data_IF_644311779811
#
_entry.id   IF_644311779811
#
_cell.length_a   1.000
_cell.length_b   1.000
_cell.length_c   1.000
_cell.angle_alpha   90.00
_cell.angle_beta   90.00
_cell.angle_gamma   90.00
#
_symmetry.space_group_name_H-M   'P 1'
#
loop_
_entity.id
_entity.type
_entity.pdbx_description
1 polymer ?
#
# COMPACT_ATOMS: atom_id res chain seq x y z
N UNK A 1 -31.35 30.53 2.73
CA UNK A 1 -30.78 29.49 3.72
C UNK A 1 -29.83 29.36 2.74
N UNK A 2 -28.60 29.58 4.09
CA UNK A 2 -27.40 29.48 4.06
C UNK A 2 -26.83 28.31 4.56
N UNK A 3 -26.00 27.24 4.65
CA UNK A 3 -25.55 26.08 5.13
C UNK A 3 -24.81 25.69 4.68
N UNK A 4 -23.41 25.33 4.66
CA UNK A 4 -22.69 25.96 5.48
C UNK A 4 -21.07 24.92 5.18
N UNK A 5 -19.86 25.33 4.12
CA UNK A 5 -19.05 24.79 3.89
C UNK A 5 -18.23 24.87 5.25
N UNK A 6 -18.14 23.74 6.25
CA UNK A 6 -16.88 23.73 7.06
C UNK A 6 -15.70 22.85 6.34
N UNK A 7 -14.63 24.38 6.55
CA UNK A 7 -13.40 24.43 6.23
C UNK A 7 -12.55 23.95 7.19
N UNK A 8 -12.07 22.89 7.32
CA UNK A 8 -11.38 22.48 8.18
C UNK A 8 -9.91 23.13 8.08
N UNK A 9 -9.53 24.41 8.66
CA UNK A 9 -7.94 24.97 9.14
C UNK A 9 -7.46 24.14 10.07
N UNK A 10 -6.56 23.40 9.51
CA UNK A 10 -5.46 22.35 10.83
C UNK A 10 -3.90 23.28 10.73
N UNK A 11 -3.85 24.70 11.00
CA UNK A 11 -2.47 24.94 11.63
C UNK A 11 -1.89 24.36 13.11
N UNK A 12 -1.32 23.35 12.53
CA UNK A 12 -0.38 22.65 13.70
C UNK A 12 0.87 22.31 13.53
N UNK A 13 1.63 22.26 13.62
CA UNK A 13 3.16 22.11 13.50
C UNK A 13 3.56 21.17 14.03
N UNK A 14 4.40 20.07 13.19
CA UNK A 14 4.71 19.12 13.62
C UNK A 14 5.56 17.79 13.08
N UNK A 15 6.67 18.19 12.74
CA UNK A 15 7.94 16.82 12.20
C UNK A 15 7.10 15.37 11.45
N UNK A 16 6.91 15.65 10.36
CA UNK A 16 6.90 13.83 9.64
C UNK A 16 8.27 13.93 8.21
N UNK A 17 9.02 12.50 8.32
CA UNK A 17 10.39 11.87 7.57
C UNK A 17 10.30 10.62 7.39
N UNK A 18 10.41 9.25 6.75
CA UNK A 18 10.81 8.14 6.72
C UNK A 18 11.98 7.17 6.87
N UNK A 19 12.31 7.03 7.77
CA UNK A 19 13.50 5.49 7.93
C UNK A 19 12.28 3.97 7.87
N UNK A 20 12.92 3.29 7.04
CA UNK A 20 11.82 1.85 7.08
C UNK A 20 13.84 0.87 7.75
N UNK A 21 13.58 -0.32 8.23
CA UNK A 21 14.44 -1.30 8.24
C UNK A 21 13.31 -2.75 8.36
N UNK A 22 13.42 -3.67 7.13
CA UNK A 22 12.85 -5.07 7.68
C UNK A 22 13.90 -6.10 7.86
N UNK A 23 13.40 -7.12 9.04
CA UNK A 23 14.42 -8.34 9.16
C UNK A 23 13.05 -9.39 9.15
N UNK A 24 13.19 -10.36 8.73
CA UNK A 24 12.54 -11.60 8.23
C UNK A 24 13.21 -13.09 8.90
N UNK A 25 12.29 -14.01 9.90
CA UNK A 25 12.75 -15.21 10.03
C UNK A 25 11.55 -16.01 9.60
N UNK A 26 11.39 -17.08 9.30
CA UNK A 26 10.68 -17.95 9.13
C UNK A 26 10.43 -19.03 9.87
N UNK A 27 9.51 -19.62 10.05
CA UNK A 27 9.20 -20.98 10.65
C UNK A 27 7.80 -21.58 10.50
N UNK A 28 7.91 -23.08 9.89
CA UNK A 28 6.68 -23.89 8.88
C UNK A 28 6.23 -24.71 10.27
N UNK A 29 4.89 -25.17 10.75
CA UNK A 29 4.67 -26.33 10.76
C UNK A 29 2.87 -26.81 10.38
N UNK A 30 2.61 -27.28 9.49
CA UNK A 30 1.31 -28.19 9.27
C UNK A 30 -0.34 -27.72 9.54
N UNK A 31 -1.52 -28.59 8.31
CA UNK A 31 -0.91 -28.53 6.83
C UNK A 31 -3.31 -28.66 7.15
N UNK A 32 -3.48 -27.68 5.79
CA UNK A 32 -4.68 -26.66 5.58
C UNK A 32 -5.43 -26.36 6.63
N UNK A 33 -4.96 -24.84 6.34
CA UNK A 33 -5.54 -23.95 5.94
C UNK A 33 -4.85 -23.22 5.26
N UNK A 34 -4.86 -23.95 3.72
CA UNK A 34 -4.03 -24.00 2.95
C UNK A 34 -3.53 -22.84 1.92
N UNK A 35 -4.44 -21.39 1.97
CA UNK A 35 -4.30 -20.21 0.91
C UNK A 35 -3.70 -19.63 2.37
N UNK A 36 -4.71 -19.35 3.22
CA UNK A 36 -4.45 -18.64 4.42
C UNK A 36 -2.90 -18.74 5.22
N UNK A 37 -2.92 -19.88 5.56
CA UNK A 37 -1.12 -20.49 6.08
C UNK A 37 -0.40 -20.56 5.34
N UNK A 38 -0.37 -20.58 4.25
CA UNK A 38 0.99 -20.76 3.10
C UNK A 38 0.92 -19.13 3.03
N UNK A 39 0.26 -17.82 3.41
CA UNK A 39 0.76 -16.95 3.11
C UNK A 39 1.49 -16.15 4.47
N UNK A 40 0.93 -16.78 5.89
CA UNK A 40 1.15 -15.80 6.88
C UNK A 40 2.75 -16.31 7.67
N UNK A 41 3.62 -15.44 7.33
CA UNK A 41 4.86 -15.94 8.55
C UNK A 41 5.10 -14.70 9.38
N UNK A 42 5.89 -14.67 10.12
CA UNK A 42 5.93 -13.78 11.43
C UNK A 42 6.93 -13.04 10.77
N UNK A 43 6.85 -11.55 10.67
CA UNK A 43 7.42 -10.64 9.98
C UNK A 43 7.05 -9.36 10.41
N UNK A 44 8.45 -8.32 10.86
CA UNK A 44 8.42 -7.34 11.67
C UNK A 44 9.21 -6.48 10.73
N UNK A 45 8.11 -5.29 10.57
CA UNK A 45 9.09 -4.11 9.64
C UNK A 45 8.62 -2.70 10.49
N UNK A 46 9.22 -1.98 10.31
CA UNK A 46 9.64 -0.48 11.72
C UNK A 46 9.71 0.91 10.34
N UNK A 47 8.78 2.12 10.77
CA UNK A 47 9.47 3.22 10.53
C UNK A 47 9.50 3.86 11.00
N UNK A 48 10.13 4.74 11.13
CA UNK A 48 10.42 6.10 11.82
C UNK A 48 9.77 7.36 10.83
N UNK A 49 8.80 7.72 11.61
CA UNK A 49 8.53 9.40 10.93
C UNK A 49 8.49 10.40 11.55
N UNK A 50 9.67 11.41 10.72
CA UNK A 50 9.73 12.85 11.92
C UNK A 50 10.18 13.89 10.42
N UNK A 51 9.38 15.33 10.54
CA UNK A 51 9.60 16.25 9.11
C UNK A 51 10.29 17.14 10.10
N UNK A 52 10.20 18.44 9.71
CA UNK A 52 11.57 19.83 9.40
C UNK A 52 12.85 19.25 9.26
N UNK A 53 13.20 18.49 8.51
CA UNK A 53 14.19 17.63 8.40
C UNK A 53 15.74 18.05 8.67
N UNK A 54 16.29 17.43 9.97
CA UNK A 54 17.67 18.34 10.63
C UNK A 54 18.34 18.14 8.86
N UNK A 55 18.81 19.40 8.34
CA UNK A 55 19.63 18.78 7.10
C UNK A 55 20.89 18.50 7.57
N UNK A 56 21.93 17.44 6.85
CA UNK A 56 22.90 17.07 6.83
C UNK A 56 23.19 15.63 7.88
N UNK A 57 22.07 15.62 8.67
CA UNK A 57 21.62 14.83 9.78
C UNK A 57 20.80 13.53 9.50
N UNK A 58 20.19 13.68 9.10
CA UNK A 58 18.79 12.91 8.81
C UNK A 58 18.57 12.81 7.18
N UNK A 59 18.13 11.67 6.84
CA UNK A 59 17.98 11.73 5.51
C UNK A 59 16.60 10.85 4.91
N UNK A 60 15.79 11.91 4.32
CA UNK A 60 14.39 11.71 4.39
C UNK A 60 14.24 10.49 2.78
N UNK A 61 13.26 9.54 2.69
CA UNK A 61 13.26 8.41 1.59
C UNK A 61 12.30 8.59 1.00
N UNK A 62 10.99 8.73 1.72
CA UNK A 62 9.91 9.47 0.91
C UNK A 62 9.18 10.69 1.63
N UNK A 63 7.94 11.19 1.46
CA UNK A 63 7.39 12.23 1.65
C UNK A 63 6.27 12.19 1.80
N UNK A 64 5.24 12.69 3.09
CA UNK A 64 3.88 11.79 3.11
C UNK A 64 2.73 13.05 2.57
N UNK A 65 2.29 13.41 1.29
CA UNK A 65 2.04 14.87 0.85
C UNK A 65 0.63 14.40 1.05
N UNK A 66 0.04 13.07 0.88
CA UNK A 66 -1.36 13.63 1.14
C UNK A 66 -1.91 11.84 1.03
N UNK A 67 -3.13 12.20 1.86
CA UNK A 67 -3.39 10.32 1.90
C UNK A 67 -5.10 10.33 2.02
N UNK A 68 -6.14 9.54 1.90
CA UNK A 68 -7.39 9.55 1.80
C UNK A 68 -7.59 7.89 2.38
N UNK A 69 -9.16 7.63 2.86
CA UNK A 69 -9.67 6.60 2.51
C UNK A 69 -10.99 6.40 2.52
N UNK A 70 -11.63 5.26 1.18
CA UNK A 70 -12.85 5.35 0.88
C UNK A 70 -13.35 3.93 1.49
N UNK A 71 -14.46 4.10 2.08
CA UNK A 71 -15.49 2.86 2.12
C UNK A 71 -16.23 2.15 0.73
N UNK A 72 -15.75 0.78 0.23
CA UNK A 72 -16.72 0.83 -1.13
C UNK A 72 -18.36 0.40 -1.11
N UNK A 73 -18.88 0.76 -1.85
CA UNK A 73 -20.35 1.06 -1.35
C UNK A 73 -20.81 -0.81 -1.93
N UNK A 74 -21.62 -0.89 -1.04
CA UNK A 74 -21.93 -2.81 -0.84
C UNK A 74 -20.75 -3.87 -1.35
N UNK A 75 -19.50 -3.28 -0.33
CA UNK A 75 -18.54 -4.51 0.32
C UNK A 75 -18.92 -4.68 1.83
N UNK A 76 -20.03 -5.07 2.17
CA UNK A 76 -20.26 -5.27 3.42
C UNK A 76 -20.02 -6.63 3.24
N UNK A 77 -18.76 -7.63 4.10
CA UNK A 77 -18.84 -8.80 4.00
C UNK A 77 -17.84 -9.23 3.09
N UNK A 78 -17.32 -8.82 2.27
CA UNK A 78 -16.41 -9.20 1.78
C UNK A 78 -15.29 -9.66 1.77
N UNK A 79 -14.21 -8.63 2.52
CA UNK A 79 -13.32 -8.87 3.71
C UNK A 79 -13.85 -9.40 5.23
N UNK A 80 -13.98 -10.05 5.84
CA UNK A 80 -14.16 -9.83 7.03
C UNK A 80 -13.37 -11.12 8.41
N UNK A 81 -12.90 -10.84 9.23
CA UNK A 81 -12.10 -11.42 10.31
C UNK A 81 -13.36 -11.73 11.48
N UNK A 82 -13.13 -12.97 11.72
CA UNK A 82 -14.10 -13.54 12.74
C UNK A 82 -13.35 -13.98 14.06
N UNK A 83 -12.95 -13.12 15.50
CA UNK A 83 -12.49 -13.77 16.24
C UNK A 83 -13.62 -14.49 16.81
N UNK A 84 -12.90 -15.71 17.48
CA UNK A 84 -13.50 -17.00 17.69
C UNK A 84 -12.83 -18.03 19.10
N UNK A 85 -13.11 -18.36 19.78
CA UNK A 85 -12.39 -18.80 21.09
C UNK A 85 -11.23 -19.50 20.54
N UNK A 86 -11.21 -20.36 19.81
CA UNK A 86 -10.14 -21.32 19.23
C UNK A 86 -8.96 -19.96 17.99
N UNK A 87 -9.60 -19.39 17.33
CA UNK A 87 -8.87 -18.57 16.79
C UNK A 87 -9.30 -17.23 16.07
N UNK A 88 -8.63 -16.90 14.97
CA UNK A 88 -9.03 -15.71 14.68
C UNK A 88 -9.38 -15.99 12.87
N UNK A 89 -10.28 -16.19 12.86
CA UNK A 89 -10.80 -16.68 10.82
C UNK A 89 -11.06 -15.51 9.91
N UNK A 90 -10.64 -15.89 8.71
CA UNK A 90 -10.71 -15.54 7.78
C UNK A 90 -11.49 -15.78 6.73
N UNK A 91 -12.56 -14.43 5.92
CA UNK A 91 -13.37 -14.82 5.19
C UNK A 91 -13.27 -14.00 3.81
N UNK A 92 -13.21 -14.50 2.44
CA UNK A 92 -12.62 -13.40 1.82
C UNK A 92 -13.24 -14.03 0.35
N UNK A 93 -14.70 -12.78 -0.15
CA UNK A 93 -15.31 -12.96 -1.06
C UNK A 93 -14.88 -12.61 -2.18
N UNK A 94 -15.17 -13.82 -3.14
CA UNK A 94 -14.70 -14.55 -4.49
C UNK A 94 -15.04 -12.99 -5.32
N UNK A 95 -15.55 -11.37 -4.49
CA UNK A 95 -15.97 -10.78 -5.75
C UNK A 95 -15.02 -9.61 -5.25
N UNK A 96 -14.31 -9.66 -4.13
CA UNK A 96 -13.02 -8.75 -4.06
C UNK A 96 -11.96 -8.27 -4.77
N UNK A 97 -11.30 -9.26 -5.70
CA UNK A 97 -10.86 -8.88 -6.56
C UNK A 97 -11.38 -8.28 -7.44
N UNK A 98 -12.64 -7.73 -8.01
CA UNK A 98 -13.03 -7.09 -9.17
C UNK A 98 -13.78 -5.64 -8.49
N UNK A 99 -13.98 -5.79 -7.28
CA UNK A 99 -14.10 -4.48 -6.41
C UNK A 99 -12.73 -3.64 -6.37
N UNK A 100 -12.15 -3.86 -5.90
CA UNK A 100 -10.45 -2.92 -5.71
C UNK A 100 -10.72 -1.95 -6.86
N UNK A 101 -10.20 -2.16 -8.28
CA UNK A 101 -9.86 -1.97 -9.58
C UNK A 101 -11.39 -0.82 -10.08
N UNK A 102 -12.65 -1.87 -10.07
CA UNK A 102 -13.40 -1.06 -10.21
C UNK A 102 -13.64 0.58 -9.41
N UNK A 103 -12.98 0.55 -8.20
CA UNK A 103 -13.20 1.92 -7.40
C UNK A 103 -12.04 2.10 -6.96
N UNK A 104 -10.91 2.32 -7.96
CA UNK A 104 -9.63 2.54 -8.05
C UNK A 104 -9.45 4.01 -8.49
N UNK A 105 -10.04 4.08 -9.39
CA UNK A 105 -9.95 5.83 -10.07
C UNK A 105 -10.76 6.71 -9.34
N UNK A 106 -11.94 6.81 -8.45
CA UNK A 106 -12.54 7.44 -7.66
C UNK A 106 -11.45 8.12 -6.42
N UNK A 107 -11.18 6.92 -6.34
CA UNK A 107 -9.84 7.11 -5.16
C UNK A 107 -8.10 8.05 -5.31
N UNK A 108 -8.07 7.57 -6.56
CA UNK A 108 -6.98 8.40 -7.66
C UNK A 108 -7.78 9.83 -7.75
N UNK A 109 -8.88 9.99 -8.60
CA UNK A 109 -9.22 11.14 -8.77
C UNK A 109 -9.26 12.21 -7.77
N UNK A 110 -9.97 11.47 -6.27
CA UNK A 110 -9.99 12.77 -5.13
C UNK A 110 -8.68 13.26 -4.64
N UNK A 111 -8.17 11.97 -4.89
CA UNK A 111 -6.07 12.54 -4.74
C UNK A 111 -5.39 14.09 -5.29
N UNK A 112 -5.55 13.00 -7.11
CA UNK A 112 -4.79 14.18 -8.07
C UNK A 112 -5.82 15.88 -8.31
N UNK A 113 -7.45 15.45 -7.91
CA UNK A 113 -7.83 17.05 -7.79
C UNK A 113 -7.15 17.74 -6.66
N UNK A 114 -7.21 17.67 -5.59
CA UNK A 114 -6.34 18.59 -4.70
C UNK A 114 -5.26 18.65 -5.26
N UNK A 115 -4.38 18.08 -6.54
CA UNK A 115 -3.01 18.84 -6.64
C UNK A 115 -3.56 19.68 -7.95
N UNK A 116 -4.27 19.71 -8.68
CA UNK A 116 -5.03 20.52 -9.89
C UNK A 116 -3.79 20.02 -11.07
N UNK A 117 -4.20 18.54 -11.12
CA UNK A 117 -2.79 17.97 -11.65
C UNK A 117 -3.71 16.55 -13.10
N UNK A 118 -3.50 16.70 -14.05
CA UNK A 118 -4.23 15.43 -14.48
C UNK A 118 -2.50 14.89 -14.94
N UNK A 119 -2.97 13.52 -14.85
CA UNK A 119 -1.40 12.39 -14.63
C UNK A 119 -2.18 11.34 -15.31
N UNK A 120 -0.68 10.95 -16.29
CA UNK A 120 -0.56 9.66 -16.91
C UNK A 120 0.16 8.73 -15.27
N UNK A 121 -0.53 7.94 -14.66
CA UNK A 121 -0.20 6.96 -13.83
C UNK A 121 0.79 6.72 -14.11
N UNK A 122 1.48 6.68 -15.20
CA UNK A 122 2.64 5.65 -15.91
C UNK A 122 4.31 6.86 -15.11
N UNK A 123 3.93 8.01 -14.59
CA UNK A 123 4.51 9.24 -14.59
C UNK A 123 5.06 9.05 -12.78
N UNK A 124 4.48 8.06 -12.37
CA UNK A 124 4.06 7.91 -10.88
C UNK A 124 4.78 6.49 -10.63
N UNK A 125 5.60 6.21 -9.12
CA UNK A 125 6.05 4.99 -8.43
C UNK A 125 4.56 4.11 -7.79
N UNK A 126 4.32 3.14 -7.87
CA UNK A 126 3.17 2.47 -7.23
C UNK A 126 3.66 1.73 -6.31
N UNK A 127 2.48 1.33 -5.52
CA UNK A 127 2.71 0.63 -4.18
C UNK A 127 1.20 0.53 -3.90
N UNK A 128 1.24 -0.88 -4.53
CA UNK A 128 -0.49 -1.54 -4.55
C UNK A 128 0.12 -2.63 -3.23
N UNK A 129 -1.01 -2.65 -1.65
CA UNK A 129 -0.72 -3.72 -1.35
C UNK A 129 -1.18 -5.22 -2.14
N UNK A 130 -0.60 -6.28 -2.07
CA UNK A 130 -0.06 -7.33 -2.42
C UNK A 130 -1.46 -8.58 -1.81
N UNK A 131 -2.71 -8.05 -2.00
CA UNK A 131 -3.96 -9.33 -1.79
C UNK A 131 -4.06 -10.28 -2.41
N UNK A 132 -3.37 -10.57 -3.43
CA UNK A 132 -3.27 -11.50 -4.27
C UNK A 132 -2.70 -11.26 -5.65
N UNK A 133 -2.38 -12.11 -6.48
CA UNK A 133 -1.87 -11.74 -7.55
C UNK A 133 -2.84 -11.09 -9.18
N UNK A 134 -4.19 -11.83 -8.86
CA UNK A 134 -5.70 -11.60 -9.56
C UNK A 134 -5.59 -9.64 -9.12
N UNK A 135 -5.85 -9.43 -7.73
CA UNK A 135 -5.50 -7.98 -7.62
C UNK A 135 -4.90 -7.12 -8.23
N UNK A 136 -3.44 -7.56 -8.63
CA UNK A 136 -2.77 -6.96 -8.96
C UNK A 136 -2.75 -6.84 -10.55
N UNK A 137 -2.91 -7.64 -11.05
CA UNK A 137 -3.12 -8.07 -12.59
C UNK A 137 -4.05 -6.75 -13.10
N UNK A 138 -5.32 -6.88 -12.54
CA UNK A 138 -6.70 -6.26 -12.46
C UNK A 138 -6.26 -4.83 -12.35
N UNK A 139 -5.55 -4.37 -10.69
CA UNK A 139 -4.99 -3.10 -10.96
C UNK A 139 -4.11 -2.38 -12.13
N UNK A 140 -3.23 -3.04 -12.79
CA UNK A 140 -2.42 -2.90 -13.73
C UNK A 140 -3.42 -2.57 -14.84
N UNK A 141 -4.26 -3.56 -15.22
CA UNK A 141 -5.12 -3.75 -16.62
C UNK A 141 -5.63 -1.98 -16.33
N UNK A 142 -6.55 -2.03 -15.07
CA UNK A 142 -7.94 -1.03 -15.00
C UNK A 142 -7.01 -0.13 -15.76
N UNK A 143 -6.02 0.40 -15.00
CA UNK A 143 -5.21 2.11 -14.84
C UNK A 143 -4.23 1.69 -16.10
N UNK A 144 -4.61 0.97 -16.99
CA UNK A 144 -3.20 1.16 -18.43
C UNK A 144 -1.84 1.34 -17.64
N UNK A 145 -1.58 0.54 -16.42
CA UNK A 145 -0.11 0.51 -15.90
C UNK A 145 0.96 -0.09 -17.08
N UNK A 146 2.46 0.34 -17.07
CA UNK A 146 3.18 -0.14 -17.54
C UNK A 146 3.38 -1.58 -16.83
N UNK A 147 3.81 -2.69 -17.19
CA UNK A 147 4.51 -3.60 -15.62
C UNK A 147 5.67 -3.36 -14.81
N UNK A 148 6.41 -2.66 -15.56
CA UNK A 148 7.24 -2.14 -14.14
C UNK A 148 6.70 -1.63 -12.96
N UNK A 149 5.33 -0.88 -12.88
CA UNK A 149 4.71 -0.07 -12.15
C UNK A 149 4.59 -0.87 -10.78
N UNK A 150 4.37 -2.20 -11.50
CA UNK A 150 3.86 -3.31 -10.47
C UNK A 150 5.03 -4.09 -9.87
N UNK A 151 5.94 -4.00 -10.18
CA UNK A 151 7.56 -5.27 -10.13
C UNK A 151 7.58 -5.10 -8.48
N UNK A 152 7.51 -3.70 -7.47
CA UNK A 152 7.53 -3.80 -6.33
C UNK A 152 6.56 -4.36 -5.32
N UNK A 153 5.51 -4.34 -5.88
CA UNK A 153 4.03 -5.22 -5.53
C UNK A 153 4.18 -6.43 -5.63
N UNK A 154 4.66 -7.22 -6.85
CA UNK A 154 4.44 -8.41 -7.25
C UNK A 154 5.73 -9.51 -7.00
N UNK A 155 6.97 -8.62 -6.77
CA UNK A 155 8.05 -8.70 -5.88
C UNK A 155 7.96 -9.05 -4.89
N UNK A 156 7.64 -8.45 -3.62
CA UNK A 156 6.72 -8.80 -2.35
C UNK A 156 5.91 -9.88 -2.31
N UNK A 157 5.18 -9.82 -2.92
CA UNK A 157 3.83 -11.17 -3.11
C UNK A 157 4.88 -12.21 -3.39
N UNK A 158 5.66 -12.78 -4.45
CA UNK A 158 6.12 -13.83 -4.78
C UNK A 158 7.50 -13.93 -3.60
N UNK A 159 8.32 -13.03 -2.86
CA UNK A 159 9.16 -13.27 -2.05
C UNK A 159 8.72 -13.59 -1.07
N UNK A 160 7.65 -13.19 -0.44
CA UNK A 160 6.99 -13.13 0.50
C UNK A 160 5.36 -13.73 0.67
N UNK A 161 4.75 -13.39 0.48
CA UNK A 161 3.42 -13.48 0.39
C UNK A 161 2.58 -12.64 0.82
N UNK A 162 1.18 -12.35 1.20
CA UNK A 162 0.40 -11.28 1.95
C UNK A 162 0.81 -11.60 3.50
N UNK A 163 1.60 -10.70 3.73
CA UNK A 163 2.34 -10.27 4.83
C UNK A 163 1.11 -9.16 5.54
N UNK A 164 -0.16 -9.03 5.23
CA UNK A 164 -0.94 -7.95 5.88
C UNK A 164 -0.63 -6.75 5.55
N UNK A 165 -0.73 -6.10 6.35
CA UNK A 165 -0.50 -4.38 6.47
C UNK A 165 0.93 -4.27 6.35
N UNK A 166 1.73 -5.20 6.69
CA UNK A 166 3.42 -4.91 6.67
C UNK A 166 4.01 -4.99 5.06
N UNK A 167 3.09 -5.47 4.35
CA UNK A 167 3.78 -5.69 2.61
C UNK A 167 4.31 -4.35 2.41
N UNK A 168 3.27 -3.25 2.40
CA UNK A 168 3.26 -1.80 1.65
C UNK A 168 4.77 -1.13 2.45
N UNK A 169 4.96 -1.80 3.48
CA UNK A 169 6.65 -1.21 4.22
C UNK A 169 7.88 -1.76 3.02
N UNK A 170 7.39 -3.30 3.43
CA UNK A 170 8.47 -4.34 2.44
C UNK A 170 8.53 -3.75 0.96
N UNK A 171 7.77 -2.90 0.69
CA UNK A 171 7.40 -2.85 -0.93
C UNK A 171 8.26 -1.45 -1.11
N UNK A 172 7.89 -0.60 -0.34
CA UNK A 172 9.25 0.53 0.13
C UNK A 172 10.21 0.59 0.33
N UNK A 173 10.43 -0.31 1.11
CA UNK A 173 12.14 -0.91 1.63
C UNK A 173 13.01 -1.33 0.00
N UNK A 174 12.04 -2.24 -0.52
CA UNK A 174 12.45 -3.38 -1.79
C UNK A 174 12.75 -1.71 -2.85
N UNK A 175 11.60 -0.90 -3.22
CA UNK A 175 11.80 0.11 -4.23
C UNK A 175 13.25 1.19 -3.44
N UNK A 176 13.52 1.52 -2.35
CA UNK A 176 14.44 2.20 -2.00
C UNK A 176 15.58 1.66 -2.50
N UNK A 177 15.99 0.30 -2.20
CA UNK A 177 17.08 -0.19 -2.20
C UNK A 177 17.56 -0.56 -3.93
N UNK A 178 16.29 -0.81 -4.53
CA UNK A 178 16.63 -0.82 -6.07
C UNK A 178 17.14 0.74 -6.65
N UNK A 179 16.37 1.63 -6.23
CA UNK A 179 17.23 3.02 -6.66
C UNK A 179 18.57 3.11 -6.36
N UNK A 180 18.89 2.76 -5.35
CA UNK A 180 20.08 3.23 -4.72
C UNK A 180 21.24 1.70 -5.72
N UNK A 181 20.76 1.23 -6.09
CA UNK A 181 21.31 0.10 -7.35
C UNK A 181 21.70 0.33 -8.40
N UNK A 182 20.81 0.80 -8.76
CA UNK A 182 20.43 1.23 -10.63
C UNK A 182 20.67 3.28 -10.58
N UNK A 183 21.15 3.87 -9.69
CA UNK A 183 21.23 4.86 -9.25
C UNK A 183 20.28 5.75 -10.32
N UNK A 184 18.93 5.17 -10.80
CA UNK A 184 18.15 5.73 -10.78
C UNK A 184 16.76 6.22 -10.19
N UNK A 185 16.25 7.39 -10.57
CA UNK A 185 15.14 7.73 -9.74
C UNK A 185 13.78 6.86 -9.67
N UNK A 186 12.53 6.61 -8.96
CA UNK A 186 11.17 5.88 -9.20
C UNK A 186 10.91 6.16 -10.57
N UNK A 187 10.85 7.17 -10.80
CA UNK A 187 10.06 8.38 -11.88
C UNK A 187 10.43 7.73 -13.38
N UNK A 188 11.53 7.65 -13.38
CA UNK A 188 11.86 7.13 -14.88
C UNK A 188 12.05 5.59 -15.07
N UNK A 189 11.29 4.39 -14.49
CA UNK A 189 11.27 3.65 -14.66
C UNK A 189 10.20 2.90 -14.92
#
# INVERSE_FOLDING_TARGET
MSESKTKSDSTDTGFSAMKVRPRARVTLRTRQPLMGQAIFGDVVAAAIVGSNIIPNVEMPLFELVWTSQIIVPNSEGALSFHLREACLTFHLHKDVPELIPNNIEDVLDEAFKSFNIFYDYNYIFWIVHPGGLAILDLVEEKLGLKPEKMRGSKHVLSEYGNLASICVLFILDEMRRKSKETNQSFYNG
#
